data_IF_121493137915
#
_entry.id   IF_121493137915
#
_cell.length_a   1.000
_cell.length_b   1.000
_cell.length_c   1.000
_cell.angle_alpha   90.00
_cell.angle_beta   90.00
_cell.angle_gamma   90.00
#
_symmetry.space_group_name_H-M   'P 1'
#
loop_
_entity.id
_entity.type
_entity.pdbx_description
1 polymer ?
#
# COMPACT_ATOMS: atom_id res chain seq x y z
N UNK A 1 3.51 -4.34 -4.61
CA UNK A 1 4.20 -3.24 -3.98
C UNK A 1 4.25 -3.29 -2.22
N UNK A 2 3.26 -3.21 -1.96
CA UNK A 2 3.04 -3.18 -0.25
C UNK A 2 3.82 -4.40 0.38
N UNK A 3 4.35 -5.29 -0.40
CA UNK A 3 5.33 -6.54 -0.23
C UNK A 3 6.65 -5.87 -0.17
N UNK A 4 7.06 -4.92 -0.69
CA UNK A 4 8.42 -4.32 -0.89
C UNK A 4 8.68 -3.48 0.67
N UNK A 5 6.90 -2.60 0.88
CA UNK A 5 7.62 -1.61 1.58
C UNK A 5 7.11 -2.10 3.13
N UNK A 6 6.80 -3.83 3.20
CA UNK A 6 6.84 -4.50 4.24
C UNK A 6 8.53 -4.69 4.55
N UNK A 7 9.16 -5.29 3.56
CA UNK A 7 10.83 -5.46 3.61
C UNK A 7 11.51 -4.43 3.71
N UNK A 8 10.77 -3.52 3.30
CA UNK A 8 11.55 -1.94 3.43
C UNK A 8 11.60 -1.58 5.12
N UNK A 9 10.69 -1.70 5.52
CA UNK A 9 10.30 -1.17 6.76
C UNK A 9 10.87 -3.01 7.50
N UNK A 10 11.32 -3.68 7.35
CA UNK A 10 12.11 -4.91 7.61
C UNK A 10 11.18 -5.71 8.95
N UNK A 11 11.37 -6.77 9.54
CA UNK A 11 10.84 -7.80 10.58
C UNK A 11 9.66 -7.31 11.15
N UNK A 12 8.68 -8.12 11.47
CA UNK A 12 7.62 -7.14 12.65
C UNK A 12 6.89 -5.91 11.74
N UNK A 13 7.18 -5.68 10.34
CA UNK A 13 5.92 -5.09 9.34
C UNK A 13 4.51 -6.24 9.45
N UNK A 14 3.86 -5.49 8.89
CA UNK A 14 2.73 -5.80 8.79
C UNK A 14 1.52 -4.69 7.58
N UNK A 15 0.95 -5.59 7.08
CA UNK A 15 0.13 -4.57 6.04
C UNK A 15 -0.55 -4.88 5.28
N UNK A 16 -1.72 -3.96 4.90
CA UNK A 16 -2.95 -4.14 4.18
C UNK A 16 -3.07 -3.53 2.78
N UNK A 17 -3.54 -4.53 2.02
CA UNK A 17 -3.86 -3.69 0.18
C UNK A 17 -5.42 -3.05 0.49
N UNK A 18 -5.21 -1.61 0.18
CA UNK A 18 -6.56 -1.00 0.44
C UNK A 18 -7.21 -0.71 -1.25
N UNK A 19 -6.10 -0.34 -2.42
CA UNK A 19 -6.47 -0.20 -3.31
C UNK A 19 -7.81 -0.39 -4.21
N UNK A 20 -8.46 0.27 -5.10
CA UNK A 20 -9.54 0.08 -5.91
C UNK A 20 -8.86 -0.25 -7.05
N UNK A 21 -9.99 -0.83 -7.72
CA UNK A 21 -10.92 -1.89 -7.90
C UNK A 21 -9.92 -3.02 -6.42
N UNK A 22 -11.26 -3.22 -5.44
CA UNK A 22 -10.77 -4.43 -4.90
C UNK A 22 -10.60 -5.53 -5.40
N UNK A 23 -9.25 -7.15 -5.40
CA UNK A 23 -9.25 -7.81 -5.79
C UNK A 23 -9.23 -8.46 -4.31
N UNK A 24 -10.11 -10.40 -5.10
CA UNK A 24 -9.93 -11.55 -4.20
C UNK A 24 -11.22 -10.87 -3.04
N UNK A 25 -11.07 -11.21 -2.02
CA UNK A 25 -11.74 -11.18 -0.80
C UNK A 25 -11.64 -9.84 -0.09
N UNK A 26 -11.10 -9.03 -0.64
CA UNK A 26 -10.78 -7.68 -0.29
C UNK A 26 -12.11 -6.75 0.05
N UNK A 27 -12.78 -6.18 0.89
CA UNK A 27 -13.99 -5.12 0.88
C UNK A 27 -14.11 -4.29 -0.21
N UNK A 28 -14.81 -4.02 -1.16
CA UNK A 28 -15.08 -2.95 -1.90
C UNK A 28 -15.59 -1.86 -1.39
N UNK A 29 -16.12 -1.75 -0.28
CA UNK A 29 -16.59 -0.61 0.62
C UNK A 29 -15.70 0.22 1.44
N UNK A 30 -15.30 1.43 1.49
CA UNK A 30 -14.32 2.16 2.24
C UNK A 30 -14.40 1.94 3.50
N UNK A 31 -15.45 2.17 4.12
CA UNK A 31 -16.06 2.06 5.46
C UNK A 31 -15.92 0.66 5.73
N UNK A 32 -15.73 -0.34 4.96
CA UNK A 32 -15.78 -1.82 5.89
C UNK A 32 -14.03 -2.06 6.18
N UNK A 33 -13.48 -1.50 4.68
CA UNK A 33 -11.49 -2.03 4.74
C UNK A 33 -11.44 -0.82 5.89
N UNK A 34 -11.82 0.36 6.36
CA UNK A 34 -11.20 1.45 6.83
C UNK A 34 -12.18 0.37 9.04
N UNK A 35 -12.83 -0.51 9.15
CA UNK A 35 -13.45 -1.35 10.09
C UNK A 35 -12.41 -2.42 10.27
N UNK A 36 -11.83 -3.02 9.10
CA UNK A 36 -10.62 -4.04 9.58
C UNK A 36 -9.54 -3.57 9.88
N UNK A 37 -9.09 -2.64 9.38
CA UNK A 37 -7.99 -1.76 9.68
C UNK A 37 -8.25 -1.21 11.50
N UNK A 38 -9.00 -0.91 11.65
CA UNK A 38 -9.71 -0.82 13.04
C UNK A 38 -9.00 -2.02 14.04
N UNK A 39 -10.04 -3.14 13.29
CA UNK A 39 -10.10 -4.58 13.83
C UNK A 39 -8.32 -4.77 14.18
N UNK A 40 -7.88 -4.66 13.24
CA UNK A 40 -6.26 -4.85 13.29
C UNK A 40 -5.41 -4.02 14.24
N UNK A 41 -5.34 -2.79 14.28
CA UNK A 41 -4.96 -1.94 14.95
C UNK A 41 -5.17 -1.00 16.04
N UNK A 42 -6.78 -0.87 15.98
CA UNK A 42 -7.27 -0.28 16.99
C UNK A 42 -7.03 1.51 16.95
N UNK A 43 -6.61 2.03 16.21
CA UNK A 43 -6.34 3.38 15.75
C UNK A 43 -7.56 3.78 14.26
N UNK A 44 -7.40 3.60 13.05
CA UNK A 44 -8.61 3.72 12.43
C UNK A 44 -9.84 3.72 12.59
N UNK A 45 -10.45 4.63 12.53
CA UNK A 45 -11.70 5.04 13.21
C UNK A 45 -12.81 5.41 11.78
N UNK A 46 -13.81 5.23 11.35
CA UNK A 46 -14.52 5.81 10.15
C UNK A 46 -15.38 6.97 11.20
N UNK A 47 -14.85 8.47 10.86
CA UNK A 47 -16.00 9.17 11.19
C UNK A 47 -16.14 9.95 10.04
N UNK A 48 -16.64 9.88 9.10
CA UNK A 48 -16.74 10.93 8.31
C UNK A 48 -17.01 12.75 8.85
N UNK A 49 -16.81 13.13 7.90
CA UNK A 49 -17.15 14.92 8.05
C UNK A 49 -18.36 15.44 8.02
N UNK A 50 -18.89 16.27 8.49
CA UNK A 50 -20.41 16.73 8.50
C UNK A 50 -20.75 16.77 6.94
N UNK A 51 -22.05 16.53 6.70
CA UNK A 51 -22.63 16.49 5.52
C UNK A 51 -22.20 15.83 4.51
N UNK A 52 -20.76 14.76 4.99
CA UNK A 52 -20.58 13.60 3.73
C UNK A 52 -22.01 12.37 4.49
N UNK A 53 -21.76 11.74 3.77
CA UNK A 53 -22.41 10.13 3.61
C UNK A 53 -21.75 9.59 4.59
N UNK A 54 -22.43 8.33 5.37
CA UNK A 54 -21.82 7.51 6.13
C UNK A 54 -21.61 6.83 5.39
N UNK A 55 -21.69 6.11 4.50
CA UNK A 55 -21.25 5.19 3.65
C UNK A 55 -21.21 5.21 2.22
N UNK A 56 -20.22 6.46 1.78
CA UNK A 56 -20.44 6.65 -0.01
C UNK A 56 -20.37 5.24 -0.64
N UNK A 57 -20.65 5.51 -1.62
CA UNK A 57 -20.50 4.26 -2.85
C UNK A 57 -19.07 4.58 -3.00
N UNK A 58 -18.88 3.08 -3.56
CA UNK A 58 -17.07 3.31 -4.09
C UNK A 58 -16.72 3.79 -5.37
N UNK A 59 -17.97 4.20 -5.90
CA UNK A 59 -17.40 4.93 -7.53
C UNK A 59 -17.07 6.52 -6.97
N UNK A 60 -17.87 7.08 -5.62
CA UNK A 60 -17.75 8.16 -5.42
C UNK A 60 -16.34 8.57 -4.38
N UNK A 61 -16.42 7.97 -3.58
CA UNK A 61 -14.61 7.80 -2.96
C UNK A 61 -13.59 6.67 -3.26
N UNK A 62 -14.04 5.58 -3.79
CA UNK A 62 -12.89 4.97 -4.30
C UNK A 62 -12.37 4.56 -2.68
N UNK A 63 -10.93 4.56 -2.55
CA UNK A 63 -10.08 4.65 -1.25
C UNK A 63 -9.34 5.80 -0.94
N UNK A 64 -10.20 6.45 -1.33
CA UNK A 64 -9.24 7.92 -1.26
C UNK A 64 -8.16 8.23 -1.38
N UNK A 65 -7.51 7.39 -2.66
CA UNK A 65 -6.11 7.21 -3.04
C UNK A 65 -5.31 6.71 -2.12
N UNK A 66 -5.64 5.52 -1.47
CA UNK A 66 -4.94 4.79 -0.60
C UNK A 66 -4.63 3.78 -0.90
N UNK A 67 -3.70 3.18 -1.54
CA UNK A 67 -3.58 1.90 -2.35
C UNK A 67 -3.04 1.06 -1.07
N UNK A 68 -2.65 0.94 -0.43
CA UNK A 68 -1.97 0.30 1.13
C UNK A 68 -1.67 1.13 1.99
N UNK A 69 -1.27 0.68 3.15
CA UNK A 69 -1.28 0.41 4.69
C UNK A 69 -0.14 -0.21 4.95
N UNK A 70 0.51 -0.02 5.95
CA UNK A 70 1.68 -1.00 6.13
C UNK A 70 2.47 -0.05 7.49
N UNK A 71 2.37 -1.56 8.46
CA UNK A 71 2.65 -0.73 9.85
C UNK A 71 4.01 -1.56 10.66
N UNK A 72 4.47 -0.93 11.75
CA UNK A 72 5.30 -1.99 12.71
C UNK A 72 4.42 -2.47 13.51
N UNK A 73 4.06 -4.06 13.69
CA UNK A 73 3.01 -4.67 15.11
C UNK A 73 4.48 -4.69 16.42
N UNK A 74 3.58 -3.77 17.28
CA UNK A 74 4.18 -3.68 18.38
C UNK A 74 3.49 -4.29 19.67
N UNK A 75 3.84 -5.23 20.56
CA UNK A 75 2.77 -6.07 21.41
C UNK A 75 2.12 -5.23 22.55
N UNK A 76 1.98 -3.84 22.84
CA UNK A 76 2.11 -3.56 24.09
C UNK A 76 0.25 -3.10 24.26
N UNK A 77 -0.11 -3.08 22.64
CA UNK A 77 -1.54 -2.82 22.62
C UNK A 77 -2.15 -1.09 22.95
N UNK A 78 -0.96 -0.29 22.54
CA UNK A 78 -0.74 0.82 22.52
C UNK A 78 -1.53 1.85 21.11
N UNK A 79 -1.61 2.77 21.37
CA UNK A 79 -1.54 3.75 20.28
C UNK A 79 -0.51 4.41 19.57
N UNK A 80 -0.32 5.07 18.05
CA UNK A 80 0.69 5.65 18.27
C UNK A 80 1.27 4.65 17.34
N UNK A 81 1.09 3.96 16.22
CA UNK A 81 2.22 3.43 15.72
C UNK A 81 2.81 3.85 14.90
N UNK A 82 3.83 3.52 14.00
CA UNK A 82 4.52 3.82 12.44
C UNK A 82 3.63 3.05 12.01
N UNK A 83 2.78 4.15 11.21
CA UNK A 83 1.94 3.80 9.92
C UNK A 83 2.87 4.52 8.56
N UNK A 84 3.04 3.68 7.50
CA UNK A 84 3.21 3.79 6.26
C UNK A 84 1.52 3.96 5.75
N UNK A 85 1.14 4.84 4.74
CA UNK A 85 0.06 5.35 3.84
C UNK A 85 0.59 5.64 2.90
N UNK A 86 0.10 4.71 1.66
CA UNK A 86 0.71 4.46 0.00
C UNK A 86 -0.11 4.39 -0.92
N UNK A 87 0.74 5.15 -1.93
CA UNK A 87 -0.52 5.02 -3.40
C UNK A 87 0.33 4.57 -4.22
N UNK A 88 0.25 3.42 -5.01
CA UNK A 88 0.76 3.24 -6.54
C UNK A 88 0.44 3.46 -7.50
N UNK A 89 1.09 4.65 -8.21
CA UNK A 89 1.37 4.69 -10.00
C UNK A 89 1.70 4.00 -10.92
N UNK A 90 0.99 3.40 -11.80
CA UNK A 90 1.66 2.49 -12.73
C UNK A 90 1.31 3.42 -14.05
N UNK A 91 1.16 4.19 -14.15
CA UNK A 91 0.44 4.53 -15.21
C UNK A 91 2.08 5.91 -16.02
N UNK A 92 2.13 6.36 -17.09
CA UNK A 92 3.12 7.09 -17.63
C UNK A 92 2.60 8.69 -17.22
N UNK A 93 1.91 9.14 -16.26
CA UNK A 93 1.40 10.38 -16.15
C UNK A 93 1.31 10.25 -14.46
N UNK A 94 2.38 9.60 -13.62
CA UNK A 94 2.51 9.57 -12.14
C UNK A 94 2.43 10.56 -11.43
N UNK A 95 3.45 11.83 -12.40
CA UNK A 95 3.30 12.72 -11.75
C UNK A 95 2.17 13.45 -10.98
N UNK A 96 0.98 13.17 -11.87
CA UNK A 96 -0.23 13.76 -11.35
C UNK A 96 -1.17 13.17 -9.94
N UNK A 97 -0.39 12.40 -9.69
CA UNK A 97 -0.83 11.27 -8.34
C UNK A 97 -0.06 11.57 -7.12
N UNK A 98 1.12 12.58 -7.18
CA UNK A 98 2.00 12.61 -6.44
C UNK A 98 0.91 13.52 -4.87
N UNK A 99 0.09 13.65 -5.32
CA UNK A 99 -0.76 14.24 -4.29
C UNK A 99 -2.33 13.25 -3.93
N UNK A 100 -2.27 12.37 -4.57
CA UNK A 100 -3.38 11.65 -4.25
C UNK A 100 -3.20 10.95 -2.97
N UNK A 101 -2.60 10.77 -1.85
CA UNK A 101 -2.35 10.82 -0.37
C UNK A 101 -1.76 12.57 -0.15
N UNK A 102 -2.53 13.24 0.29
CA UNK A 102 -1.76 14.66 0.39
C UNK A 102 -1.20 14.84 1.42
N UNK A 103 -0.64 15.80 1.69
CA UNK A 103 0.45 16.19 3.18
C UNK A 103 -0.31 16.24 4.09
N UNK A 104 -1.22 16.71 4.18
CA UNK A 104 -1.87 16.85 5.40
C UNK A 104 -2.85 15.81 5.66
N UNK A 105 -3.19 14.78 4.86
CA UNK A 105 -3.70 13.75 5.17
C UNK A 105 -5.31 14.18 4.97
N UNK A 106 -5.55 15.21 4.34
CA UNK A 106 -6.45 15.93 4.71
C UNK A 106 -8.01 15.51 3.70
N UNK A 107 -7.28 14.42 2.47
CA UNK A 107 -8.44 13.61 1.89
C UNK A 107 -9.07 12.52 2.84
N UNK A 108 -7.97 11.65 3.34
CA UNK A 108 -7.97 10.72 4.04
C UNK A 108 -8.92 11.39 5.40
N UNK A 109 -8.49 12.38 6.10
CA UNK A 109 -9.41 13.01 7.44
C UNK A 109 -10.89 13.54 6.98
N UNK A 110 -10.91 13.35 6.07
CA UNK A 110 -13.00 13.79 5.36
C UNK A 110 -13.50 12.53 6.02
N UNK A 111 -12.49 11.13 6.69
CA UNK A 111 -13.87 10.13 6.41
C UNK A 111 -13.11 9.51 7.74
N UNK A 112 -12.00 9.33 7.96
CA UNK A 112 -11.23 8.61 9.35
C UNK A 112 -10.90 9.65 10.28
N UNK A 113 -11.34 9.62 11.31
CA UNK A 113 -10.95 10.78 12.96
C UNK A 113 -10.75 9.78 13.95
N UNK A 114 -9.47 10.20 14.74
CA UNK A 114 -8.33 11.18 13.96
C UNK A 114 -7.61 9.99 12.84
N UNK A 115 -7.06 10.26 12.06
CA UNK A 115 -6.28 9.45 11.33
C UNK A 115 -5.02 8.62 11.52
N UNK A 116 -4.41 9.00 12.20
CA UNK A 116 -3.61 8.05 13.08
C UNK A 116 -3.00 8.88 14.51
N UNK A 117 -3.09 8.36 15.73
CA UNK A 117 -2.16 9.18 16.98
C UNK A 117 -0.64 9.82 16.34
N UNK A 118 0.37 8.81 15.81
CA UNK A 118 1.51 9.68 15.13
C UNK A 118 1.44 10.04 13.77
N UNK A 119 1.98 10.49 13.33
CA UNK A 119 1.78 11.24 11.96
C UNK A 119 2.24 9.78 10.90
N UNK A 120 1.44 9.55 9.97
CA UNK A 120 2.06 8.36 9.18
C UNK A 120 3.02 8.58 8.24
N UNK A 121 3.76 7.88 7.75
CA UNK A 121 4.50 8.10 6.65
C UNK A 121 3.64 7.92 5.30
N UNK A 122 3.99 9.39 4.20
CA UNK A 122 3.30 8.89 3.16
C UNK A 122 4.20 8.45 2.37
N UNK A 123 3.75 7.40 1.35
CA UNK A 123 5.00 6.61 0.60
C UNK A 123 4.05 6.80 -0.98
N UNK A 124 5.05 6.88 -1.93
CA UNK A 124 4.36 7.12 -3.42
C UNK A 124 5.49 5.90 -4.33
N UNK A 125 5.04 4.56 -4.85
CA UNK A 125 5.18 3.51 -5.89
C UNK A 125 5.02 3.57 -6.92
N UNK A 126 6.02 3.62 -7.84
CA UNK A 126 5.78 3.75 -9.41
C UNK A 126 7.01 2.24 -9.94
N UNK A 127 6.06 2.13 -11.03
CA UNK A 127 7.28 1.26 -11.54
C UNK A 127 7.91 1.80 -13.00
N UNK A 128 8.35 3.19 -12.49
CA UNK A 128 8.75 4.30 -13.10
C UNK A 128 10.09 4.59 -13.08
N UNK A 129 10.99 4.68 -13.68
CA UNK A 129 12.47 5.56 -13.27
C UNK A 129 12.45 6.84 -13.09
N UNK A 130 12.68 7.04 -11.95
CA UNK A 130 12.31 8.69 -11.51
C UNK A 130 13.54 9.09 -11.87
N UNK A 131 14.54 10.06 -12.98
CA UNK A 131 15.57 10.19 -13.18
C UNK A 131 16.24 11.39 -12.54
N UNK A 132 17.72 11.79 -11.90
CA UNK A 132 18.54 12.23 -11.37
C UNK A 132 17.76 12.69 -9.62
N UNK A 133 18.93 12.91 -8.97
CA UNK A 133 18.38 13.06 -7.71
C UNK A 133 17.85 14.86 -7.40
N UNK A 134 17.97 15.71 -7.80
CA UNK A 134 17.48 16.99 -7.61
C UNK A 134 15.71 16.30 -7.77
N UNK A 135 15.43 16.02 -8.88
CA UNK A 135 14.04 15.75 -9.13
C UNK A 135 13.06 14.68 -8.17
N UNK A 136 14.57 13.25 -7.97
CA UNK A 136 13.74 12.21 -7.00
C UNK A 136 13.72 13.08 -5.68
N UNK A 137 14.50 13.83 -5.03
CA UNK A 137 14.07 14.53 -3.90
C UNK A 137 12.98 16.03 -4.35
N UNK A 138 12.50 16.15 -5.12
CA UNK A 138 11.52 17.46 -5.32
C UNK A 138 10.25 16.16 -4.91
N UNK A 139 10.40 15.39 -5.83
CA UNK A 139 9.25 14.21 -5.26
C UNK A 139 9.35 13.67 -3.98
N UNK A 140 9.75 13.05 -3.41
CA UNK A 140 10.15 12.81 -2.00
C UNK A 140 9.44 13.69 -0.87
N UNK A 141 9.91 15.45 -1.52
CA UNK A 141 9.11 16.62 -0.30
C UNK A 141 7.98 16.62 -0.79
N UNK A 142 7.18 15.79 -1.92
CA UNK A 142 6.10 16.18 -2.65
C UNK A 142 5.19 14.67 -1.85
N UNK A 143 5.58 13.72 -2.11
CA UNK A 143 4.88 12.61 -2.14
C UNK A 143 5.06 11.59 -0.71
N UNK A 144 6.61 11.81 -0.43
CA UNK A 144 6.90 10.86 0.72
C UNK A 144 7.91 10.17 0.20
N UNK A 145 7.95 9.05 1.05
CA UNK A 145 8.52 7.91 0.91
C UNK A 145 8.49 7.55 -0.42
N UNK A 146 9.28 7.71 -1.55
CA UNK A 146 9.31 7.30 -3.16
C UNK A 146 9.98 5.67 -3.26
N UNK A 147 9.13 5.10 -3.72
CA UNK A 147 9.90 3.86 -4.55
C UNK A 147 9.64 3.45 -6.39
N UNK A 148 10.87 4.20 -6.38
CA UNK A 148 10.75 4.23 -8.20
C UNK A 148 11.21 2.74 -8.43
N UNK A 149 11.75 2.56 -10.05
CA UNK A 149 11.83 1.56 -10.41
C UNK A 149 13.25 0.83 -9.89
N UNK A 150 14.29 2.26 -9.70
CA UNK A 150 15.36 1.64 -9.28
C UNK A 150 15.21 1.23 -7.62
N UNK A 151 15.32 1.76 -6.94
CA UNK A 151 14.44 1.18 -5.68
C UNK A 151 13.78 -0.14 -5.52
N UNK A 152 12.64 -0.12 -6.19
CA UNK A 152 12.20 -1.26 -6.05
C UNK A 152 12.68 -2.81 -6.45
N UNK A 153 13.73 -2.09 -7.68
CA UNK A 153 14.57 -3.79 -8.30
C UNK A 153 15.40 -3.97 -6.97
N UNK A 154 16.23 -2.79 -6.26
CA UNK A 154 17.34 -3.12 -5.61
C UNK A 154 16.91 -3.91 -4.07
N UNK A 155 15.44 -3.61 -3.77
CA UNK A 155 14.89 -3.98 -2.95
C UNK A 155 14.75 -5.78 -3.17
N UNK A 156 13.94 -6.08 -4.24
CA UNK A 156 13.32 -7.33 -4.89
C UNK A 156 14.68 -8.26 -4.94
N UNK A 157 16.30 -7.49 -5.46
CA UNK A 157 17.01 -8.18 -5.42
C UNK A 157 17.46 -8.38 -3.88
N UNK A 158 17.77 -7.92 -3.32
CA UNK A 158 18.76 -8.01 -1.65
C UNK A 158 17.42 -8.99 -0.83
N UNK A 159 16.53 -9.58 -1.80
CA UNK A 159 15.45 -10.50 -1.26
C UNK A 159 14.88 -11.47 -2.12
N UNK A 160 15.76 -11.70 -3.08
CA UNK A 160 15.71 -13.20 -3.99
C UNK A 160 15.31 -14.15 -4.15
N UNK A 161 15.99 -14.82 -3.10
CA UNK A 161 14.90 -16.21 -2.79
C UNK A 161 13.68 -16.39 -2.21
N UNK A 162 13.44 -15.29 -1.63
CA UNK A 162 12.11 -14.98 -0.80
C UNK A 162 10.96 -13.88 -1.87
N UNK A 163 11.88 -13.27 -2.82
CA UNK A 163 10.63 -13.07 -4.01
C UNK A 163 10.40 -13.85 -4.66
N UNK A 164 11.61 -14.85 -5.54
CA UNK A 164 11.16 -16.09 -6.00
C UNK A 164 10.04 -16.59 -5.55
N UNK A 165 10.17 -17.10 -4.46
CA UNK A 165 9.61 -17.87 -3.76
C UNK A 165 8.22 -17.17 -4.13
N UNK A 166 8.00 -16.48 -3.86
CA UNK A 166 6.36 -16.03 -3.49
C UNK A 166 5.74 -15.62 -4.86
N UNK A 167 6.70 -15.19 -6.02
CA UNK A 167 6.38 -15.13 -7.10
C UNK A 167 6.07 -16.43 -7.88
N UNK A 168 6.92 -17.44 -7.69
CA UNK A 168 6.75 -18.94 -8.02
C UNK A 168 5.58 -19.61 -7.79
N UNK A 169 4.77 -19.66 -6.49
CA UNK A 169 3.55 -20.17 -6.97
C UNK A 169 2.59 -19.42 -7.87
N UNK A 170 2.72 -18.20 -8.32
CA UNK A 170 1.64 -17.68 -9.04
C UNK A 170 2.00 -17.85 -10.65
N UNK A 171 3.24 -18.38 -10.94
CA UNK A 171 3.78 -18.67 -12.14
C UNK A 171 3.64 -19.70 -12.03
N UNK A 172 3.23 -21.11 -11.59
CA UNK A 172 3.41 -22.39 -11.48
C UNK A 172 1.68 -22.44 -11.45
N UNK A 173 1.08 -21.66 -11.34
CA UNK A 173 -0.41 -21.85 -11.96
C UNK A 173 -0.38 -21.02 -12.87
N UNK A 174 0.13 -20.26 -13.23
CA UNK A 174 0.04 -19.77 -15.02
C UNK A 174 0.57 -20.63 -15.94
N UNK A 175 1.50 -21.26 -15.43
CA UNK A 175 2.12 -22.48 -16.05
C UNK A 175 1.27 -23.87 -16.44
N UNK A 176 0.99 -24.01 -15.08
CA UNK A 176 -0.13 -25.42 -15.20
C UNK A 176 -1.12 -24.97 -16.36
N UNK A 177 -1.54 -23.96 -16.24
CA UNK A 177 -2.83 -23.43 -17.24
C UNK A 177 -2.59 -23.67 -18.96
N UNK A 178 -1.29 -23.16 -19.29
CA UNK A 178 -0.42 -23.71 -20.54
C UNK A 178 -0.25 -24.60 -20.95
N UNK A 179 0.69 -25.34 -19.97
CA UNK A 179 1.37 -26.94 -19.92
C UNK A 179 0.75 -28.06 -19.29
N UNK A 180 -0.32 -28.72 -19.62
CA UNK A 180 -0.64 -29.76 -18.71
C UNK A 180 0.38 -30.74 -18.49
N UNK A 181 0.60 -30.97 -17.87
CA UNK A 181 1.40 -32.29 -17.00
C UNK A 181 2.61 -31.40 -15.95
N UNK A 182 2.77 -29.91 -16.21
CA UNK A 182 3.76 -29.51 -15.36
C UNK A 182 4.23 -29.94 -14.20
N UNK A 183 5.30 -30.48 -13.49
CA UNK A 183 6.09 -30.94 -12.48
C UNK A 183 7.11 -29.64 -12.14
N UNK A 184 6.64 -28.42 -10.40
CA UNK A 184 7.65 -28.15 -10.01
C UNK A 184 8.46 -28.81 -9.40
N UNK A 185 9.58 -28.94 -10.20
CA UNK A 185 10.90 -29.65 -9.61
C UNK A 185 11.78 -28.65 -8.32
N UNK A 186 11.26 -27.35 -7.93
CA UNK A 186 11.76 -26.61 -7.31
C UNK A 186 11.64 -27.11 -6.05
N UNK A 187 10.56 -27.84 -5.44
CA UNK A 187 10.39 -27.99 -4.69
C UNK A 187 11.17 -29.66 -3.72
N UNK A 188 12.14 -29.78 -4.26
CA UNK A 188 13.05 -31.47 -3.84
C UNK A 188 14.04 -29.91 -3.06
#
# INVERSE_FOLDING_TARGET
MLDLVLRFLGEGSVGRRTGWPPEGDRPARFKSLVAELHNETNEWRWSPDHGFPDDPSSQQIKDAGLDFVAWKQVQDSRVGRLFVVGQCACGNDFETKLQDIDKGLVKLGQWIKPVCFATPVRAFCTPRHIPNDIYFASINQEAGLTFDRTRITLLAEASAEEVRAAANDDFVELIQIVVEDFEDISKE
#
